data_IF_790834093804
#
_entry.id   IF_790834093804
#
_cell.length_a   1.000
_cell.length_b   1.000
_cell.length_c   1.000
_cell.angle_alpha   90.00
_cell.angle_beta   90.00
_cell.angle_gamma   90.00
#
_symmetry.space_group_name_H-M   'P 1'
#
loop_
_entity.id
_entity.type
_entity.pdbx_description
1 polymer ?
#
# COMPACT_ATOMS: atom_id res chain seq x y z
N UNK A 1 -18.87 -14.71 5.44
CA UNK A 1 -17.49 -14.49 4.78
C UNK A 1 -16.65 -14.82 6.03
N UNK A 2 -15.71 -15.19 6.13
CA UNK A 2 -14.17 -15.28 7.29
C UNK A 2 -14.33 -14.21 7.30
N UNK A 3 -13.48 -13.45 8.39
CA UNK A 3 -13.07 -12.17 8.94
C UNK A 3 -11.78 -11.75 7.98
N UNK A 4 -10.93 -13.07 7.60
CA UNK A 4 -10.00 -12.38 7.14
C UNK A 4 -10.03 -12.58 5.54
N UNK A 5 -10.75 -13.20 5.06
CA UNK A 5 -11.38 -13.10 3.63
C UNK A 5 -12.15 -11.63 3.60
N UNK A 6 -13.09 -10.65 4.41
CA UNK A 6 -13.45 -9.62 4.70
C UNK A 6 -11.72 -8.80 4.84
N UNK A 7 -10.96 -8.80 5.44
CA UNK A 7 -9.72 -7.71 5.26
C UNK A 7 -9.41 -7.62 4.00
N UNK A 8 -8.75 -9.12 3.38
CA UNK A 8 -8.23 -8.95 2.60
C UNK A 8 -8.86 -8.32 1.09
N UNK A 9 -10.49 -8.46 1.15
CA UNK A 9 -11.16 -7.55 -0.06
C UNK A 9 -10.97 -5.86 0.57
N UNK A 10 -11.26 -5.96 1.54
CA UNK A 10 -11.26 -4.47 1.95
C UNK A 10 -10.17 -3.82 1.69
N UNK A 11 -8.82 -4.20 1.90
CA UNK A 11 -7.59 -3.88 1.09
C UNK A 11 -7.34 -4.20 0.18
N UNK A 12 -7.79 -5.00 -0.76
CA UNK A 12 -7.93 -5.13 -2.56
C UNK A 12 -8.91 -3.65 -3.01
N UNK A 13 -9.54 -3.32 -2.19
CA UNK A 13 -10.79 -2.28 -2.81
C UNK A 13 -9.66 -1.15 -2.34
N UNK A 14 -8.76 -1.02 -1.83
CA UNK A 14 -7.99 0.30 -1.43
C UNK A 14 -7.16 0.30 -2.21
N UNK A 15 -6.37 -0.72 -2.35
CA UNK A 15 -5.20 -0.94 -3.16
C UNK A 15 -5.80 -0.58 -4.94
N UNK A 16 -6.86 -1.43 -5.30
CA UNK A 16 -7.97 -1.06 -6.41
C UNK A 16 -7.45 0.41 -6.88
N UNK A 17 -8.44 1.04 -5.98
CA UNK A 17 -8.60 2.78 -6.02
C UNK A 17 -7.40 3.59 -6.09
N UNK A 18 -6.52 2.97 -5.37
CA UNK A 18 -4.84 3.49 -5.63
C UNK A 18 -4.28 3.54 -7.33
N UNK A 19 -4.59 2.18 -7.88
CA UNK A 19 -4.00 1.68 -8.99
C UNK A 19 -5.22 2.58 -9.95
N UNK A 20 -6.65 3.31 -9.44
CA UNK A 20 -7.04 4.09 -10.69
C UNK A 20 -6.90 5.49 -10.77
N UNK A 21 -6.39 5.75 -9.02
CA UNK A 21 -5.62 7.28 -8.66
C UNK A 21 -4.31 7.19 -9.74
N UNK A 22 -3.94 6.59 -9.79
CA UNK A 22 -2.46 6.32 -10.47
C UNK A 22 -2.96 6.33 -11.84
N UNK A 23 -4.13 6.36 -12.56
CA UNK A 23 -5.22 6.34 -13.97
C UNK A 23 -5.23 7.18 -14.49
N UNK A 24 -5.15 8.86 -13.14
CA UNK A 24 -5.41 10.10 -13.83
C UNK A 24 -4.23 10.66 -14.04
N UNK A 25 -2.99 10.37 -13.31
CA UNK A 25 -1.76 11.59 -13.57
C UNK A 25 -1.56 11.59 -14.89
N UNK A 26 -0.83 12.48 -15.38
CA UNK A 26 -0.25 12.82 -16.96
C UNK A 26 1.44 12.71 -16.77
N UNK A 27 1.92 11.93 -17.67
CA UNK A 27 3.36 11.96 -17.61
C UNK A 27 3.99 13.06 -17.42
N UNK A 28 5.20 12.86 -16.68
CA UNK A 28 5.54 14.02 -15.75
C UNK A 28 5.31 14.29 -14.21
N UNK A 29 4.34 14.11 -14.10
CA UNK A 29 3.51 14.42 -12.61
C UNK A 29 4.11 13.20 -11.99
N UNK A 30 4.52 12.24 -12.28
CA UNK A 30 5.15 11.19 -11.22
C UNK A 30 6.47 11.96 -10.28
N UNK A 31 6.82 12.74 -11.09
CA UNK A 31 7.70 13.62 -9.86
C UNK A 31 7.23 14.39 -9.60
N UNK A 32 6.04 14.49 -9.31
CA UNK A 32 5.24 15.77 -8.59
C UNK A 32 5.46 15.35 -7.00
N UNK A 33 6.15 16.52 -6.11
CA UNK A 33 5.79 16.46 -4.72
C UNK A 33 4.82 18.08 -4.14
N UNK A 34 4.12 17.39 -3.14
CA UNK A 34 3.33 18.57 -2.83
C UNK A 34 4.18 19.61 -2.29
N UNK A 35 5.57 19.46 -1.93
CA UNK A 35 6.37 20.37 -1.03
C UNK A 35 7.66 19.88 -1.34
N UNK A 36 8.46 20.52 -0.87
CA UNK A 36 9.94 20.50 -1.46
C UNK A 36 10.93 19.55 -1.17
N UNK A 37 10.33 18.98 0.62
CA UNK A 37 10.78 17.65 0.80
C UNK A 37 9.94 16.21 1.01
N UNK A 38 8.84 16.52 0.44
CA UNK A 38 8.01 15.69 0.38
C UNK A 38 8.72 14.19 -0.87
N UNK A 39 7.84 13.11 -0.70
CA UNK A 39 8.08 12.39 -1.51
C UNK A 39 7.20 12.61 -2.62
N UNK A 40 7.33 12.36 -4.37
CA UNK A 40 7.25 12.57 -5.06
C UNK A 40 5.64 11.56 -5.28
N UNK A 41 4.63 11.70 -6.57
CA UNK A 41 3.50 11.26 -6.74
C UNK A 41 4.65 9.35 -6.73
N UNK A 42 5.80 8.93 -7.28
CA UNK A 42 6.73 7.38 -7.44
C UNK A 42 6.95 7.20 -6.25
N UNK A 43 7.53 8.03 -5.63
CA UNK A 43 7.94 7.68 -3.76
C UNK A 43 6.77 7.39 -2.88
N UNK A 44 6.18 8.29 -2.81
CA UNK A 44 4.66 7.90 -2.00
C UNK A 44 4.17 6.73 -2.65
N UNK A 45 3.95 6.63 -3.67
CA UNK A 45 2.88 4.80 -4.50
C UNK A 45 4.20 3.50 -4.04
N UNK A 46 5.45 3.97 -4.25
CA UNK A 46 6.56 2.98 -4.13
C UNK A 46 6.45 2.52 -2.12
N UNK A 47 6.77 3.73 -2.07
CA UNK A 47 6.09 3.76 -0.36
C UNK A 47 5.00 3.15 0.01
N UNK A 48 3.63 2.87 -0.27
CA UNK A 48 2.50 2.37 -0.26
C UNK A 48 2.70 0.95 -0.60
N UNK A 49 3.21 0.75 -1.76
CA UNK A 49 2.80 -1.27 -2.05
C UNK A 49 4.44 -1.67 -0.87
N UNK A 50 5.28 -1.54 -1.20
CA UNK A 50 6.41 -1.91 -0.39
C UNK A 50 5.84 -1.82 1.05
N UNK A 51 5.20 -1.12 1.75
CA UNK A 51 5.11 -1.00 3.30
C UNK A 51 4.07 -2.13 3.53
N UNK A 52 2.89 -2.11 2.53
CA UNK A 52 1.82 -3.82 2.61
C UNK A 52 2.83 -5.40 2.65
N UNK A 53 3.76 -4.94 1.92
CA UNK A 53 4.27 -6.40 1.76
C UNK A 53 5.28 -6.19 2.94
N UNK A 54 5.75 -5.76 3.30
CA UNK A 54 6.63 -5.43 4.55
C UNK A 54 6.23 -6.33 5.91
N UNK A 55 4.90 -5.24 6.13
CA UNK A 55 4.02 -5.89 7.07
C UNK A 55 3.45 -7.25 7.03
N UNK A 56 2.89 -7.74 5.75
CA UNK A 56 2.53 -8.93 5.58
C UNK A 56 4.20 -10.62 6.40
N UNK A 57 5.09 -9.59 5.22
CA UNK A 57 6.30 -10.34 5.74
C UNK A 57 6.53 -10.69 7.03
N UNK A 58 6.56 -9.28 8.09
CA UNK A 58 6.80 -9.57 9.52
C UNK A 58 5.86 -10.11 10.29
N UNK A 59 4.59 -10.52 9.62
CA UNK A 59 3.52 -11.15 10.47
C UNK A 59 3.79 -12.43 10.14
N UNK A 60 4.33 -12.95 9.11
CA UNK A 60 4.75 -14.31 8.30
C UNK A 60 5.93 -14.73 9.03
N UNK A 61 6.44 -14.49 9.41
CA UNK A 61 8.14 -14.84 10.01
C UNK A 61 7.43 -14.42 11.60
N UNK A 62 7.04 -13.61 11.93
CA UNK A 62 6.98 -13.35 13.54
C UNK A 62 7.91 -12.26 13.77
N UNK A 63 8.94 -11.39 13.17
CA UNK A 63 10.29 -10.47 13.52
C UNK A 63 9.95 -9.39 12.24
N UNK A 64 10.22 -8.40 12.49
CA UNK A 64 10.66 -7.39 11.25
C UNK A 64 11.41 -7.96 10.47
N UNK A 65 10.11 -7.52 9.10
CA UNK A 65 10.88 -7.87 7.49
C UNK A 65 11.25 -6.53 7.02
N UNK A 66 12.56 -5.91 6.29
CA UNK A 66 12.60 -4.92 6.06
C UNK A 66 11.46 -4.63 4.71
N UNK A 67 10.88 -4.03 4.22
CA UNK A 67 10.48 -3.38 3.03
C UNK A 67 11.21 -3.54 1.45
N UNK A 68 10.68 -4.38 0.79
CA UNK A 68 11.42 -4.57 -0.60
C UNK A 68 12.03 -2.90 -1.14
N UNK A 69 12.83 -3.22 -1.58
CA UNK A 69 13.38 -1.97 -2.21
C UNK A 69 12.89 -2.28 -4.09
N UNK A 70 13.54 -1.33 -4.61
CA UNK A 70 13.09 -0.83 -5.91
C UNK A 70 14.18 -0.16 -6.51
N UNK A 71 14.22 -0.37 -7.98
CA UNK A 71 14.86 1.17 -8.53
C UNK A 71 13.83 1.71 -8.83
N UNK A 72 14.97 3.19 -9.33
CA UNK A 72 13.87 4.25 -9.55
C UNK A 72 12.90 3.70 -10.38
N UNK A 73 11.67 4.58 -10.23
CA UNK A 73 10.64 4.64 -11.09
C UNK A 73 10.50 5.42 -12.32
N UNK A 74 10.90 5.61 -13.52
CA UNK A 74 10.78 6.53 -14.34
C UNK A 74 9.66 7.19 -14.87
N UNK A 75 8.54 6.63 -15.41
CA UNK A 75 7.21 6.12 -16.15
C UNK A 75 6.24 5.74 -14.87
N UNK A 76 4.89 6.68 -15.12
CA UNK A 76 3.68 6.41 -14.66
C UNK A 76 3.15 4.23 -14.87
N UNK A 77 4.04 3.69 -16.14
CA UNK A 77 3.62 2.36 -16.79
C UNK A 77 4.29 1.46 -15.98
N UNK A 78 5.64 1.98 -15.72
CA UNK A 78 6.26 1.18 -15.17
C UNK A 78 5.84 1.49 -13.55
N UNK A 79 5.23 2.79 -12.57
CA UNK A 79 4.49 2.36 -11.29
C UNK A 79 3.85 1.57 -11.46
N UNK A 80 2.35 2.11 -12.35
CA UNK A 80 1.31 1.06 -11.99
C UNK A 80 1.54 -0.64 -12.70
N UNK A 81 2.43 -0.76 -13.40
CA UNK A 81 3.37 -2.14 -13.15
C UNK A 81 3.91 -2.87 -11.73
N UNK A 82 4.54 -2.02 -10.88
CA UNK A 82 4.81 -2.50 -10.04
C UNK A 82 3.86 -2.44 -9.41
N UNK A 83 2.95 -1.43 -8.70
CA UNK A 83 1.95 -1.63 -8.05
C UNK A 83 0.77 -3.01 -8.15
N UNK A 84 0.87 -3.07 -9.61
CA UNK A 84 -0.26 -4.76 -9.49
C UNK A 84 0.71 -6.09 -9.35
N UNK A 85 2.33 -5.92 -9.95
CA UNK A 85 3.33 -7.05 -9.33
C UNK A 85 2.60 -7.33 -7.38
N UNK A 86 3.02 -6.30 -6.94
CA UNK A 86 3.40 -6.22 -5.69
C UNK A 86 1.66 -6.23 -5.04
N UNK A 87 0.89 -5.68 -5.72
CA UNK A 87 -0.60 -6.61 -5.28
C UNK A 87 -0.65 -7.84 -5.30
N UNK A 88 -0.32 -8.67 -5.98
CA UNK A 88 -0.47 -9.79 -6.66
C UNK A 88 0.39 -10.83 -5.71
N UNK A 89 1.41 -10.40 -5.47
CA UNK A 89 2.56 -10.95 -4.61
C UNK A 89 1.86 -10.67 -2.94
N UNK A 90 1.33 -9.80 -2.40
CA UNK A 90 1.02 -9.70 -1.37
C UNK A 90 -0.13 -10.08 -0.92
N UNK A 91 -1.17 -10.34 -2.02
CA UNK A 91 -2.15 -11.05 -1.56
C UNK A 91 -2.08 -12.42 -1.40
N UNK A 92 -1.50 -12.80 -2.43
CA UNK A 92 -0.52 -14.53 -2.07
C UNK A 92 -0.24 -14.93 -0.60
N UNK A 93 0.36 -13.82 -0.49
CA UNK A 93 1.08 -14.04 1.27
C UNK A 93 0.27 -14.38 1.85
N UNK A 94 -1.19 -12.73 1.86
CA UNK A 94 -1.87 -12.63 3.03
C UNK A 94 -2.69 -13.91 2.84
N UNK A 95 -3.12 -14.51 1.65
CA UNK A 95 -3.87 -15.76 1.75
C UNK A 95 -3.18 -17.11 2.52
N UNK A 96 -1.69 -16.99 2.50
CA UNK A 96 -0.83 -18.40 2.92
C UNK A 96 -0.96 -18.10 4.56
N UNK A 97 -1.10 -17.19 4.99
CA UNK A 97 -1.34 -16.80 6.63
C UNK A 97 -2.40 -17.62 7.80
N UNK A 98 -1.79 -18.44 8.76
CA UNK A 98 -2.30 -19.27 9.12
C UNK A 98 -2.97 -18.29 10.13
N UNK A 99 -3.93 -18.65 11.38
CA UNK A 99 -4.60 -18.44 12.25
C UNK A 99 -3.70 -18.08 13.43
N UNK A 100 -2.96 -19.07 13.77
CA UNK A 100 -1.43 -18.72 14.59
C UNK A 100 -0.23 -17.89 14.48
N UNK A 101 -0.48 -17.97 13.04
CA UNK A 101 0.49 -16.14 12.45
C UNK A 101 -0.14 -15.05 12.90
N UNK A 102 -1.88 -15.11 12.47
CA UNK A 102 -2.15 -13.72 13.02
C UNK A 102 -2.98 -13.50 14.71
N UNK A 103 -2.65 -14.40 15.24
CA UNK A 103 -2.99 -14.38 16.57
C UNK A 103 -1.16 -13.89 17.13
N UNK A 104 -0.18 -14.53 16.81
CA UNK A 104 0.73 -14.44 17.37
C UNK A 104 1.05 -12.87 17.44
N UNK A 105 1.97 -12.49 18.65
CA UNK A 105 2.47 -11.28 19.01
C UNK A 105 3.83 -11.29 18.16
N UNK A 106 4.03 -10.08 17.54
CA UNK A 106 5.11 -9.76 17.16
C UNK A 106 5.52 -7.88 17.43
N UNK A 107 6.67 -8.25 17.60
CA UNK A 107 7.00 -6.79 18.04
C UNK A 107 7.62 -6.16 16.74
N UNK A 108 7.36 -4.36 16.31
CA UNK A 108 7.17 -4.02 15.71
C UNK A 108 7.69 -2.28 16.02
N UNK A 109 8.59 -2.12 15.81
CA UNK A 109 9.46 -1.10 16.33
C UNK A 109 9.15 -0.52 18.07
N UNK A 110 8.88 -2.01 18.94
CA UNK A 110 8.91 -1.45 20.30
C UNK A 110 7.30 -1.82 20.62
N UNK A 111 6.74 -1.28 20.04
CA UNK A 111 5.39 -2.27 19.83
C UNK A 111 5.04 -3.59 19.79
N UNK A 112 4.18 -4.12 20.65
CA UNK A 112 3.86 -5.79 20.87
C UNK A 112 2.78 -5.83 20.41
N UNK A 113 2.28 -6.15 19.36
CA UNK A 113 0.34 -6.77 19.33
C UNK A 113 0.24 -8.09 18.41
N UNK A 114 -0.75 -7.84 18.07
CA UNK A 114 -1.34 -9.36 17.43
C UNK A 114 -1.45 -9.36 15.57
N UNK A 115 -0.20 -10.43 15.25
CA UNK A 115 0.11 -10.03 13.82
C UNK A 115 -1.65 -9.46 13.08
N UNK A 116 -2.90 -9.97 13.26
CA UNK A 116 -3.94 -9.46 13.02
C UNK A 116 -4.11 -7.91 13.18
N UNK A 117 -3.79 -7.00 13.83
CA UNK A 117 -3.59 -5.76 14.67
C UNK A 117 -2.66 -4.88 13.79
N UNK A 118 -1.38 -5.54 13.34
CA UNK A 118 -0.14 -5.02 13.01
C UNK A 118 -0.97 -4.55 11.51
N UNK A 119 -1.93 -6.07 10.82
CA UNK A 119 -1.82 -6.02 9.52
C UNK A 119 -3.13 -4.51 9.27
N UNK A 120 -4.44 -4.67 10.31
CA UNK A 120 -5.38 -3.28 10.20
C UNK A 120 -4.46 -2.12 10.55
N UNK A 121 -3.37 -1.71 11.13
CA UNK A 121 -2.25 -0.59 10.98
C UNK A 121 -2.12 -0.67 9.85
N UNK A 122 -1.45 -1.58 9.06
CA UNK A 122 -0.95 -1.54 7.22
C UNK A 122 -1.94 -1.01 6.56
N UNK A 123 -3.31 -1.58 6.66
CA UNK A 123 -4.26 -0.93 5.83
C UNK A 123 -4.80 0.62 6.13
N UNK A 124 -4.50 0.48 7.42
CA UNK A 124 -5.07 2.53 7.95
C UNK A 124 -3.64 3.03 7.37
N UNK A 125 -2.69 2.86 7.83
CA UNK A 125 -1.75 3.31 7.04
C UNK A 125 -1.42 3.45 5.26
N UNK A 126 -1.72 2.60 4.33
CA UNK A 126 -2.45 2.79 2.95
C UNK A 126 -3.00 3.54 2.47
N UNK A 127 -4.53 3.54 3.74
CA UNK A 127 -5.48 4.60 3.62
C UNK A 127 -4.95 5.83 3.89
N UNK A 128 -4.24 6.20 4.70
CA UNK A 128 -3.45 7.68 4.83
C UNK A 128 -2.87 7.90 3.59
N UNK A 129 -1.52 7.49 3.36
CA UNK A 129 -0.84 7.71 2.35
C UNK A 129 -1.47 7.92 0.88
N UNK A 130 -2.51 6.57 0.81
CA UNK A 130 -3.51 6.79 -0.60
C UNK A 130 -4.11 8.58 -0.70
N UNK A 131 -4.54 8.77 1.01
CA UNK A 131 -5.49 10.21 0.84
C UNK A 131 -4.05 11.16 0.95
N UNK A 132 -2.78 11.05 1.01
CA UNK A 132 -1.82 11.92 0.92
C UNK A 132 -2.25 12.00 -0.83
N UNK A 133 -1.53 11.02 -1.81
CA UNK A 133 -1.74 11.14 -2.85
C UNK A 133 -2.83 12.00 -3.61
N UNK A 134 -4.30 11.39 -3.56
CA UNK A 134 -5.72 12.35 -3.81
C UNK A 134 -5.54 13.64 -3.65
N UNK A 135 -4.82 14.31 -2.54
CA UNK A 135 -4.32 15.82 -2.49
C UNK A 135 -3.38 16.03 -3.32
N UNK A 136 -2.65 15.16 -3.49
CA UNK A 136 -1.21 15.48 -4.40
C UNK A 136 -2.05 15.65 -5.87
N UNK A 137 -3.14 14.73 -6.57
CA UNK A 137 -4.03 14.93 -7.49
C UNK A 137 -4.02 16.11 -7.97
N UNK A 138 -5.17 16.24 -6.61
CA UNK A 138 -5.85 17.80 -6.26
C UNK A 138 -4.91 18.80 -7.27
N UNK A 139 -4.06 18.94 -6.11
CA UNK A 139 -3.05 19.80 -6.17
C UNK A 139 -2.20 19.93 -7.83
N UNK A 140 -2.29 18.82 -8.52
CA UNK A 140 -1.28 18.60 -10.01
C UNK A 140 -2.46 18.98 -10.95
N UNK A 141 -3.82 19.45 -10.69
CA UNK A 141 -4.35 19.80 -11.49
C UNK A 141 -5.74 18.91 -11.84
N UNK A 142 -5.64 17.64 -11.36
CA UNK A 142 -6.36 16.72 -12.15
C UNK A 142 -8.09 16.69 -11.25
N UNK A 143 -8.85 17.09 -12.29
CA UNK A 143 -10.35 17.28 -11.56
C UNK A 143 -11.08 15.89 -11.12
N UNK A 144 -10.97 15.16 -12.31
CA UNK A 144 -11.83 13.55 -12.06
C UNK A 144 -10.73 12.40 -11.25
N UNK A 145 -11.37 12.23 -10.60
CA UNK A 145 -10.73 11.68 -9.19
C UNK A 145 -11.52 9.98 -9.14
N UNK A 146 -11.26 8.76 -8.85
CA UNK A 146 -11.99 7.80 -8.52
C UNK A 146 -12.47 7.80 -7.27
N UNK A 147 -13.12 7.39 -7.04
CA UNK A 147 -14.01 6.96 -5.31
C UNK A 147 -12.27 6.40 -4.35
N UNK A 148 -12.54 6.95 -3.36
CA UNK A 148 -11.19 6.33 -2.64
C UNK A 148 -11.42 4.74 -2.10
N UNK A 149 -12.09 4.31 -2.03
CA UNK A 149 -12.67 3.24 -2.01
C UNK A 149 -12.66 2.18 -3.33
N UNK A 150 -12.75 0.95 -4.15
CA UNK A 150 -13.10 0.43 -5.23
C UNK A 150 -13.94 -0.57 -4.46
N UNK A 151 -15.35 -1.01 -4.68
CA UNK A 151 -16.00 -2.18 -4.42
C UNK A 151 -16.07 -3.51 -5.65
#
# INVERSE_FOLDING_TARGET
MDKWNGFIQGWLGHRKALIELLGTFEEGQQEFKAWEQGMSVSELTVHIAASMEMFVQTVKKGEFTPPPEYPAIETLEQLKALVQEETSKTKAALEELTQDQLGKTVDFYGMAMPGIVLLENAKDHEIHHKGQLFTYARLAGIEKLPFFVSR
#
